data_IF_972681524128
#
_entry.id   IF_972681524128
#
_cell.length_a   1.000
_cell.length_b   1.000
_cell.length_c   1.000
_cell.angle_alpha   90.00
_cell.angle_beta   90.00
_cell.angle_gamma   90.00
#
_symmetry.space_group_name_H-M   'P 1'
#
loop_
_entity.id
_entity.type
_entity.pdbx_description
1 polymer ?
#
# COMPACT_ATOMS: atom_id res chain seq x y z
N UNK A 1 -9.37 19.41 -16.67
CA UNK A 1 -7.95 18.57 -16.09
C UNK A 1 -7.76 18.78 -15.03
N UNK A 2 -8.03 18.07 -13.64
CA UNK A 2 -6.92 17.93 -12.80
C UNK A 2 -5.77 17.96 -12.29
N UNK A 3 -4.63 18.75 -11.92
CA UNK A 3 -2.95 18.53 -11.68
C UNK A 3 -2.93 18.66 -10.51
N UNK A 4 -2.07 17.74 -9.89
CA UNK A 4 -1.26 17.65 -8.54
C UNK A 4 -0.10 16.96 -8.57
N UNK A 5 1.19 16.79 -7.45
CA UNK A 5 2.18 16.64 -7.15
C UNK A 5 1.96 15.37 -6.14
N UNK A 6 2.72 14.14 -6.08
CA UNK A 6 2.93 14.16 -4.92
C UNK A 6 3.33 13.95 -3.89
N UNK A 7 4.60 14.89 -3.89
CA UNK A 7 4.63 15.45 -2.51
C UNK A 7 3.92 16.37 -1.67
N UNK A 8 2.56 16.67 -2.17
CA UNK A 8 1.28 17.45 -1.46
C UNK A 8 0.35 15.91 -0.93
N UNK A 9 0.57 15.13 -1.36
CA UNK A 9 -0.18 14.12 -0.67
C UNK A 9 0.10 13.12 0.56
N UNK A 10 -0.82 12.88 0.88
CA UNK A 10 -0.48 12.07 2.59
C UNK A 10 0.03 10.80 2.76
N UNK A 11 1.39 10.54 2.75
CA UNK A 11 2.34 9.30 3.00
C UNK A 11 2.02 8.82 1.35
N UNK A 12 1.85 9.19 0.38
CA UNK A 12 2.09 8.78 -1.26
C UNK A 12 0.40 8.20 -1.53
N UNK A 13 -0.55 8.38 -0.93
CA UNK A 13 -2.08 8.13 -0.85
C UNK A 13 -2.68 9.36 -2.14
N UNK A 14 -2.58 9.26 -3.72
CA UNK A 14 -2.85 9.78 -4.46
C UNK A 14 -4.30 10.12 -5.14
N UNK A 15 -5.01 8.68 -4.86
CA UNK A 15 -6.40 8.40 -5.42
C UNK A 15 -7.20 7.59 -4.67
N UNK A 16 -8.49 8.50 -4.37
CA UNK A 16 -9.61 7.62 -3.04
C UNK A 16 -9.92 8.58 -2.72
N UNK A 17 -11.34 8.61 -1.62
CA UNK A 17 -12.01 9.35 -1.17
C UNK A 17 -11.47 9.61 0.41
N UNK A 18 -10.59 10.53 -0.05
CA UNK A 18 -9.62 11.36 1.25
C UNK A 18 -9.07 12.49 0.40
N UNK A 19 -9.07 13.38 1.59
CA UNK A 19 -8.20 14.72 1.21
C UNK A 19 -6.87 14.57 1.87
N UNK A 20 -5.77 15.46 1.47
CA UNK A 20 -6.01 15.68 -0.30
C UNK A 20 -5.46 14.16 -1.30
N UNK A 21 -6.15 14.19 -2.44
CA UNK A 21 -6.44 13.31 -3.30
C UNK A 21 -6.18 14.09 -4.66
N UNK A 22 -5.75 13.58 -5.81
CA UNK A 22 -5.50 13.93 -7.23
C UNK A 22 -7.06 13.76 -7.47
N UNK A 23 -7.84 12.67 -7.15
CA UNK A 23 -8.64 12.03 -7.92
C UNK A 23 -9.69 11.83 -7.04
N UNK A 24 -10.59 12.33 -6.45
CA UNK A 24 -11.57 11.50 -5.48
C UNK A 24 -12.66 10.27 -5.59
N UNK A 25 -12.18 9.27 -5.26
CA UNK A 25 -13.29 8.02 -5.70
C UNK A 25 -13.25 6.92 -4.83
N UNK A 26 -14.37 6.25 -4.64
CA UNK A 26 -14.76 4.97 -3.80
C UNK A 26 -14.40 3.64 -4.88
N UNK A 27 -13.71 3.92 -6.07
CA UNK A 27 -13.50 2.68 -7.04
C UNK A 27 -12.38 1.92 -6.50
N UNK A 28 -11.20 2.62 -6.06
CA UNK A 28 -9.62 2.24 -5.99
C UNK A 28 -9.21 3.41 -5.15
N UNK A 29 -7.91 2.97 -4.22
CA UNK A 29 -7.20 3.75 -3.56
C UNK A 29 -5.58 3.70 -4.14
N UNK A 30 -5.49 4.83 -4.44
CA UNK A 30 -3.51 4.15 -4.76
C UNK A 30 -2.62 5.16 -4.44
N UNK A 31 -1.91 4.47 -4.28
CA UNK A 31 -0.05 5.12 -3.67
C UNK A 31 0.62 4.65 -4.47
N UNK A 32 2.33 5.50 -4.23
CA UNK A 32 3.46 5.42 -4.12
C UNK A 32 3.87 5.37 -2.83
N UNK A 33 4.18 4.47 -2.05
CA UNK A 33 4.99 4.13 -0.70
C UNK A 33 6.05 4.24 -0.44
N UNK A 34 7.33 4.93 -0.09
CA UNK A 34 8.76 5.04 0.18
C UNK A 34 9.02 4.51 1.22
N UNK A 35 9.60 3.74 1.50
CA UNK A 35 10.32 3.11 2.97
C UNK A 35 11.72 3.37 2.89
N UNK A 36 12.54 3.72 4.41
CA UNK A 36 13.82 3.50 4.80
C UNK A 36 13.98 1.90 4.96
N UNK A 37 14.83 2.05 4.68
CA UNK A 37 15.55 0.11 5.01
C UNK A 37 15.53 0.43 6.74
N UNK A 38 14.45 -1.07 7.00
CA UNK A 38 14.21 -1.30 8.47
C UNK A 38 12.69 -0.90 8.75
N UNK A 39 12.15 -0.03 7.87
CA UNK A 39 10.94 0.69 8.33
C UNK A 39 9.83 -0.87 8.37
N UNK A 40 8.70 -1.13 8.66
CA UNK A 40 8.28 -1.74 9.18
C UNK A 40 6.41 -1.47 9.48
N UNK A 41 5.83 -2.48 9.07
CA UNK A 41 4.26 -2.17 9.28
C UNK A 41 3.92 -3.91 10.04
N UNK A 42 3.56 -3.07 11.32
CA UNK A 42 2.56 -4.50 12.07
C UNK A 42 1.64 -5.59 11.30
N UNK A 43 1.61 -7.10 11.14
CA UNK A 43 0.73 -7.80 10.64
C UNK A 43 -0.85 -7.35 10.75
N UNK A 44 -1.32 -7.36 9.59
CA UNK A 44 -2.86 -6.84 9.25
C UNK A 44 -3.67 -6.96 8.26
N UNK A 45 -4.64 -7.08 7.80
CA UNK A 45 -5.43 -7.67 7.20
C UNK A 45 -6.72 -6.47 6.70
N UNK A 46 -7.32 -6.76 5.50
CA UNK A 46 -8.58 -5.94 5.11
C UNK A 46 -9.57 -7.13 4.61
N UNK A 47 -10.81 -6.39 5.05
CA UNK A 47 -12.04 -6.82 4.86
C UNK A 47 -12.87 -7.15 3.81
N UNK A 48 -12.70 -5.41 3.00
CA UNK A 48 -13.29 -5.38 2.07
C UNK A 48 -12.53 -5.58 0.79
N UNK A 49 -11.23 -4.76 0.87
CA UNK A 49 -10.17 -4.53 -0.58
C UNK A 49 -9.31 -5.50 -0.42
N UNK A 50 -9.35 -5.95 -1.67
CA UNK A 50 -8.10 -6.62 -2.84
C UNK A 50 -6.78 -5.48 -2.53
N UNK A 51 -5.73 -6.09 -1.92
CA UNK A 51 -4.11 -5.17 -1.76
C UNK A 51 -3.42 -5.51 -2.83
N UNK A 52 -3.29 -4.89 -3.93
CA UNK A 52 -2.11 -5.33 -5.44
C UNK A 52 -0.95 -4.34 -4.51
N UNK A 53 0.26 -4.95 -4.70
CA UNK A 53 1.56 -4.03 -3.79
C UNK A 53 2.44 -4.46 -5.29
N UNK A 54 2.64 -3.76 -5.95
CA UNK A 54 4.04 -3.53 -7.06
C UNK A 54 5.26 -3.02 -6.67
N UNK A 55 6.70 -3.78 -5.97
CA UNK A 55 7.81 -3.46 -6.14
C UNK A 55 8.46 -3.10 -7.26
N UNK A 56 8.76 -1.41 -6.91
CA UNK A 56 9.24 -0.25 -8.20
C UNK A 56 10.99 -0.79 -7.92
N UNK A 57 11.19 -0.16 -6.95
CA UNK A 57 12.66 -0.24 -6.30
C UNK A 57 13.11 -1.25 -5.09
N UNK A 58 14.53 -1.68 -4.60
CA UNK A 58 14.64 -2.30 -3.31
C UNK A 58 14.52 -3.25 -2.97
N UNK A 59 14.35 -4.08 -1.82
CA UNK A 59 13.89 -5.26 -1.60
C UNK A 59 12.96 -5.32 -0.07
N UNK A 60 11.97 -6.07 0.01
CA UNK A 60 10.97 -6.55 1.05
C UNK A 60 10.69 -7.29 1.13
N UNK A 61 10.02 -7.49 2.55
CA UNK A 61 9.40 -9.19 3.12
C UNK A 61 8.05 -8.76 3.30
N UNK A 62 7.07 -9.60 2.87
CA UNK A 62 5.96 -9.96 3.10
C UNK A 62 4.96 -11.20 2.87
N UNK A 63 3.96 -11.48 3.22
CA UNK A 63 3.26 -12.23 2.73
C UNK A 63 4.46 -13.78 2.97
N UNK A 64 5.55 -13.56 3.91
CA UNK A 64 6.65 -14.58 4.44
C UNK A 64 7.61 -14.95 3.22
N UNK A 65 8.00 -14.11 2.97
CA UNK A 65 8.87 -14.16 1.77
C UNK A 65 9.27 -12.94 1.50
N UNK A 66 10.39 -12.95 0.33
CA UNK A 66 11.06 -11.81 0.19
C UNK A 66 10.83 -11.50 -1.30
N UNK A 67 10.63 -9.91 -1.92
CA UNK A 67 10.44 -9.71 -2.91
C UNK A 67 11.02 -8.80 -3.22
N UNK A 68 11.72 -8.57 -4.96
CA UNK A 68 12.14 -7.47 -5.36
C UNK A 68 11.54 -6.43 -6.34
N UNK A 69 12.36 -5.48 -7.22
CA UNK A 69 11.69 -5.25 -8.43
C UNK A 69 11.00 -5.83 -9.62
N UNK A 70 10.10 -5.47 -9.59
CA UNK A 70 8.89 -6.10 -10.53
C UNK A 70 7.92 -6.98 -10.03
N UNK A 71 8.05 -7.77 -8.72
CA UNK A 71 7.43 -8.67 -8.36
C UNK A 71 6.29 -8.03 -7.81
N UNK A 72 5.55 -8.47 -8.19
CA UNK A 72 3.60 -8.41 -7.36
C UNK A 72 3.01 -9.12 -6.45
N UNK A 73 2.78 -8.45 -5.76
CA UNK A 73 1.33 -9.45 -5.09
C UNK A 73 0.27 -8.74 -4.27
N UNK A 74 -0.40 -9.91 -4.58
CA UNK A 74 -1.92 -9.61 -4.90
C UNK A 74 -2.43 -10.00 -3.26
N UNK A 75 -3.16 -9.21 -2.02
CA UNK A 75 -3.74 -9.94 -0.71
C UNK A 75 -5.08 -9.79 -1.01
N UNK A 76 -5.71 -11.05 -1.02
CA UNK A 76 -7.08 -10.78 -1.09
C UNK A 76 -7.63 -10.53 0.42
N UNK A 77 -8.89 -10.34 0.81
CA UNK A 77 -9.56 -10.04 2.13
C UNK A 77 -9.11 -10.90 2.98
N UNK A 78 -9.14 -10.80 3.62
CA UNK A 78 -8.41 -11.80 5.14
C UNK A 78 -7.30 -12.19 5.42
N UNK A 79 -6.71 -11.96 4.27
CA UNK A 79 -5.19 -12.18 4.02
C UNK A 79 -4.69 -11.59 4.94
N UNK A 80 -3.87 -11.86 5.89
CA UNK A 80 -2.81 -11.56 7.12
C UNK A 80 -1.63 -11.27 6.39
N UNK A 81 -0.94 -10.14 6.39
CA UNK A 81 0.69 -9.87 6.44
C UNK A 81 1.14 -9.05 7.19
N UNK A 82 2.15 -8.87 7.71
CA UNK A 82 3.35 -7.56 8.07
C UNK A 82 4.08 -7.39 6.61
N UNK A 83 4.96 -6.28 6.90
CA UNK A 83 5.96 -5.44 6.17
C UNK A 83 6.98 -5.00 6.75
N UNK A 84 8.16 -5.77 5.83
CA UNK A 84 9.49 -5.09 6.19
C UNK A 84 10.13 -4.49 4.93
N UNK A 85 10.71 -3.37 4.80
CA UNK A 85 12.14 -2.46 4.00
C UNK A 85 13.13 -3.41 4.45
N UNK A 86 13.51 -4.55 3.53
CA UNK A 86 14.92 -4.94 3.51
C UNK A 86 16.29 -3.74 3.16
N UNK A 87 15.72 -2.71 2.36
CA UNK A 87 16.48 -1.96 1.89
C UNK A 87 15.57 -0.34 1.60
N UNK A 88 15.75 0.44 1.13
CA UNK A 88 15.17 1.68 0.61
C UNK A 88 13.96 1.14 -0.71
N UNK A 89 13.25 0.98 -0.67
CA UNK A 89 12.44 0.59 -1.15
C UNK A 89 11.10 1.64 -1.50
N UNK A 90 10.81 1.41 -3.06
CA UNK A 90 9.81 2.48 -3.24
C UNK A 90 8.51 1.05 -3.87
N UNK A 91 6.87 1.31 -3.84
CA UNK A 91 5.98 0.36 -3.61
C UNK A 91 4.80 1.09 -4.28
N UNK A 92 4.13 0.57 -5.58
CA UNK A 92 2.96 1.04 -6.21
C UNK A 92 2.00 0.23 -4.92
N UNK A 93 1.24 0.80 -4.53
CA UNK A 93 0.16 -0.01 -3.71
C UNK A 93 -1.43 0.64 -4.48
N UNK A 94 -2.08 -0.64 -4.62
CA UNK A 94 -3.63 -0.31 -4.97
C UNK A 94 -4.67 -0.98 -4.03
N UNK A 95 -5.82 -0.31 -3.89
CA UNK A 95 -6.63 -1.06 -3.19
C UNK A 95 -7.62 -0.73 -3.76
N UNK A 96 -8.46 -1.84 -4.28
CA UNK A 96 -9.66 -2.48 -4.87
C UNK A 96 -10.72 -3.31 -3.89
N UNK A 97 -11.86 -2.61 -4.21
CA UNK A 97 -12.90 -1.35 -3.91
C UNK A 97 -11.84 -0.16 -3.11
N UNK A 98 -12.00 1.09 -2.86
CA UNK A 98 -11.49 2.13 -1.73
C UNK A 98 -12.34 1.69 -0.39
N UNK A 99 -12.03 1.58 0.47
CA UNK A 99 -12.53 1.78 2.01
C UNK A 99 -12.26 2.20 2.66
N UNK A 100 -12.86 3.06 3.31
CA UNK A 100 -12.27 3.59 4.94
C UNK A 100 -12.03 2.83 5.96
N UNK A 101 -10.65 3.20 7.12
CA UNK A 101 -11.03 2.42 7.94
C UNK A 101 -10.68 0.75 7.89
N UNK A 102 -10.77 0.11 6.76
CA UNK A 102 -10.65 -1.26 6.27
C UNK A 102 -8.95 -1.50 6.67
N UNK A 103 -8.75 -1.47 7.90
CA UNK A 103 -7.51 -1.86 8.25
C UNK A 103 -7.47 -2.68 10.04
N UNK A 104 -7.52 -3.66 9.57
CA UNK A 104 -7.40 -4.76 10.91
C UNK A 104 -6.12 -5.03 11.67
N UNK A 105 -5.68 -4.56 12.95
CA UNK A 105 -3.98 -5.54 13.50
C UNK A 105 -4.85 -6.58 13.86
N UNK A 106 -3.87 -7.47 13.56
CA UNK A 106 -4.39 -9.19 13.93
C UNK A 106 -3.34 -8.58 15.71
N UNK A 107 -4.75 -9.44 16.64
CA UNK A 107 -4.21 -9.28 17.96
C UNK A 107 -3.76 -10.23 18.31
N UNK A 108 -2.69 -10.30 19.24
CA UNK A 108 -1.93 -11.70 19.50
C UNK A 108 -2.20 -12.08 20.85
#
# INVERSE_FOLDING_TARGET
MNVANLEEMFKGWFVGNFTPSAFVTDACEVAVKSYRSGEHEDAHYHKIATEVTLVISGAVRMAGREWGPGDIVVLFPGEVTDFEALSDTVNVVVKVPGAKDDKYLVNV
#
